data_IF_370244496923
#
_entry.id   IF_370244496923
#
_cell.length_a   1.000
_cell.length_b   1.000
_cell.length_c   1.000
_cell.angle_alpha   90.00
_cell.angle_beta   90.00
_cell.angle_gamma   90.00
#
_symmetry.space_group_name_H-M   'P 1'
#
loop_
_entity.id
_entity.type
_entity.pdbx_description
1 polymer ?
#
# COMPACT_ATOMS: atom_id res chain seq x y z
N UNK A 1 12.12 -8.27 2.15
CA UNK A 1 11.91 -9.35 3.42
C UNK A 1 10.98 -10.28 3.68
N UNK A 2 11.91 -11.61 2.69
CA UNK A 2 11.77 -12.78 2.32
C UNK A 2 11.07 -13.35 3.76
N UNK A 3 11.12 -12.86 4.82
CA UNK A 3 11.10 -13.22 6.38
C UNK A 3 9.27 -12.98 6.56
N UNK A 4 9.12 -11.54 5.86
CA UNK A 4 7.12 -11.71 6.32
C UNK A 4 6.62 -12.68 6.09
N UNK A 5 5.61 -12.95 7.10
CA UNK A 5 4.98 -14.52 7.08
C UNK A 5 3.18 -13.45 7.18
N UNK A 6 3.32 -12.56 7.67
CA UNK A 6 1.97 -11.65 7.95
C UNK A 6 1.31 -10.56 6.52
N UNK A 7 0.16 -10.82 6.70
CA UNK A 7 -0.78 -9.61 5.11
C UNK A 7 -0.01 -8.73 5.68
N UNK A 8 0.54 -8.09 4.21
CA UNK A 8 0.88 -6.44 4.03
C UNK A 8 0.09 -5.80 3.01
N UNK A 9 0.07 -4.51 3.23
CA UNK A 9 -0.77 -3.63 2.37
C UNK A 9 0.34 -2.55 1.93
N UNK A 10 1.25 -2.50 1.18
CA UNK A 10 1.41 -0.64 0.79
C UNK A 10 0.56 0.00 0.01
N UNK A 11 0.40 0.89 0.24
CA UNK A 11 0.06 2.39 -0.61
C UNK A 11 0.74 3.46 -0.29
N UNK A 12 1.19 3.77 -1.67
CA UNK A 12 1.71 4.78 -1.88
C UNK A 12 1.63 5.66 -3.09
N UNK A 13 1.81 6.80 -2.96
CA UNK A 13 1.30 8.26 -3.98
C UNK A 13 2.05 8.45 -4.91
N UNK A 14 1.52 8.58 -6.29
CA UNK A 14 2.55 8.25 -7.65
C UNK A 14 3.14 9.57 -7.97
N UNK A 15 2.74 10.70 -7.32
CA UNK A 15 3.48 11.92 -7.34
C UNK A 15 4.54 12.19 -6.10
N UNK A 16 4.74 11.16 -5.43
CA UNK A 16 5.53 11.52 -3.70
C UNK A 16 6.74 11.81 -4.38
N UNK A 17 7.65 12.95 -4.41
CA UNK A 17 8.86 13.45 -4.81
C UNK A 17 9.98 12.91 -3.82
N UNK A 18 9.37 13.01 -2.46
CA UNK A 18 10.09 12.49 -1.17
C UNK A 18 10.29 11.07 -1.14
N UNK A 19 10.10 10.42 -1.69
CA UNK A 19 9.66 8.88 -1.45
C UNK A 19 9.07 8.17 -2.73
N UNK A 20 10.00 8.20 -3.93
CA UNK A 20 9.74 7.70 -5.16
C UNK A 20 9.16 6.51 -5.10
N UNK A 21 7.69 6.13 -5.67
CA UNK A 21 7.20 5.11 -5.51
C UNK A 21 7.80 3.65 -6.40
N UNK A 22 9.43 3.58 -6.72
CA UNK A 22 9.99 2.77 -7.18
C UNK A 22 10.79 1.91 -5.45
N UNK A 23 10.55 2.65 -4.50
CA UNK A 23 10.97 2.20 -3.22
C UNK A 23 10.02 1.29 -2.49
N UNK A 24 8.33 1.75 -3.20
CA UNK A 24 7.70 1.06 -2.41
C UNK A 24 7.38 -0.04 -3.59
N UNK A 25 7.89 -0.23 -5.23
CA UNK A 25 7.91 -1.19 -5.61
C UNK A 25 8.87 -2.31 -4.91
N UNK A 26 10.37 -1.95 -4.44
CA UNK A 26 10.99 -2.64 -3.96
C UNK A 26 10.89 -3.13 -2.72
N UNK A 27 9.87 -2.41 -1.72
CA UNK A 27 9.85 -2.90 -0.72
C UNK A 27 8.18 -4.63 -1.68
N UNK A 28 7.76 -3.93 -1.93
CA UNK A 28 6.92 -4.97 -2.26
C UNK A 28 7.46 -6.25 -2.87
N UNK A 29 8.03 -6.19 -3.85
CA UNK A 29 9.11 -7.14 -4.77
C UNK A 29 9.91 -8.44 -3.55
N UNK A 30 10.31 -7.26 -2.26
CA UNK A 30 10.79 -8.32 -1.26
C UNK A 30 10.41 -8.76 -0.12
N UNK A 31 9.01 -8.07 0.07
CA UNK A 31 7.84 -8.37 0.40
C UNK A 31 7.49 -10.03 0.55
N UNK A 32 7.55 -11.21 1.51
CA UNK A 32 6.85 -12.50 1.93
C UNK A 32 5.54 -12.39 1.95
N UNK A 33 4.85 -13.28 2.28
CA UNK A 33 3.42 -13.07 2.57
C UNK A 33 2.43 -12.51 1.41
N UNK A 34 1.17 -12.51 2.08
CA UNK A 34 0.12 -11.99 1.28
C UNK A 34 0.26 -10.91 0.90
N UNK A 35 -0.08 -10.50 0.11
CA UNK A 35 0.93 -9.16 0.04
C UNK A 35 0.08 -8.13 -0.85
N UNK A 36 -0.32 -7.08 -1.08
CA UNK A 36 -1.17 -5.97 -1.76
C UNK A 36 -0.39 -4.57 -1.99
N UNK A 37 -1.02 -4.00 -3.35
CA UNK A 37 0.36 -3.02 -3.54
C UNK A 37 -0.81 -1.89 -4.46
N UNK A 38 -0.79 -0.81 -4.06
CA UNK A 38 -1.61 0.00 -4.20
C UNK A 38 -1.15 1.42 -5.01
N UNK A 39 -1.23 2.13 -5.76
CA UNK A 39 -0.95 3.50 -5.90
C UNK A 39 -2.15 4.26 -6.43
N UNK A 40 -1.63 5.48 -4.90
CA UNK A 40 -2.78 6.52 -5.75
C UNK A 40 -2.45 7.56 -6.76
N UNK A 41 -3.03 8.07 -8.38
CA UNK A 41 -2.56 8.78 -9.06
C UNK A 41 -2.46 10.45 -8.11
N UNK A 42 -1.74 10.88 -9.01
CA UNK A 42 -1.57 12.46 -8.56
C UNK A 42 -1.20 12.86 -7.25
N UNK A 43 -1.33 11.75 -5.98
CA UNK A 43 -1.36 12.03 -4.10
C UNK A 43 0.59 12.26 -4.50
N UNK A 44 0.93 13.32 -3.80
CA UNK A 44 2.39 13.07 -3.31
C UNK A 44 2.29 12.67 -1.91
N UNK A 45 3.54 13.11 -1.48
CA UNK A 45 3.92 12.60 0.05
C UNK A 45 2.53 12.68 1.38
N UNK A 46 2.21 12.31 1.53
CA UNK A 46 0.89 12.10 2.56
C UNK A 46 -0.38 12.12 2.14
N UNK A 47 -0.42 12.11 0.93
CA UNK A 47 -1.94 12.89 0.03
C UNK A 47 -2.82 11.51 -0.10
N UNK A 48 -2.48 10.44 -0.04
CA UNK A 48 -3.00 8.78 -0.79
C UNK A 48 -4.06 9.36 0.12
N UNK A 49 -4.53 9.60 1.24
CA UNK A 49 -5.62 9.25 2.03
C UNK A 49 -6.84 10.62 1.88
N UNK A 50 -6.33 12.13 1.37
CA UNK A 50 -6.93 13.32 1.14
C UNK A 50 -7.88 12.61 -0.38
N UNK A 51 -7.08 12.58 -1.48
CA UNK A 51 -7.29 12.31 -2.88
C UNK A 51 -8.18 11.48 -3.04
N UNK A 52 -7.93 10.11 -2.46
CA UNK A 52 -8.82 8.87 -2.39
C UNK A 52 -9.47 8.35 -1.29
N UNK A 53 -10.20 9.30 -0.96
CA UNK A 53 -10.56 9.19 0.55
C UNK A 53 -11.47 8.06 0.67
N UNK A 54 -12.39 7.62 -0.01
CA UNK A 54 -13.79 7.21 -0.06
C UNK A 54 -12.74 5.45 -0.45
N UNK A 55 -11.88 5.30 -1.69
CA UNK A 55 -11.10 3.74 -1.83
C UNK A 55 -10.48 3.65 -1.13
N UNK A 56 -9.59 4.38 -0.41
CA UNK A 56 -8.78 4.46 0.66
C UNK A 56 -9.57 3.88 1.39
N UNK A 57 -10.37 3.93 2.38
CA UNK A 57 -10.88 3.19 3.19
C UNK A 57 -11.67 2.34 2.38
N UNK A 58 -12.34 1.93 1.57
CA UNK A 58 -12.75 0.84 1.40
C UNK A 58 -11.53 -0.17 0.97
N UNK A 59 -10.27 -0.18 0.52
CA UNK A 59 -9.44 -0.86 -0.09
C UNK A 59 -8.56 -1.56 1.45
N UNK A 60 -8.61 -0.06 2.50
CA UNK A 60 -7.73 -0.45 3.55
C UNK A 60 -9.05 -1.37 4.52
N UNK A 61 -10.11 -1.54 4.45
CA UNK A 61 -11.30 -2.20 5.39
C UNK A 61 -11.31 -3.44 4.44
N UNK A 62 -11.36 -3.72 3.28
CA UNK A 62 -11.21 -5.20 2.32
C UNK A 62 -9.75 -5.83 3.08
N UNK A 63 -8.73 -4.70 3.30
CA UNK A 63 -7.33 -5.44 3.70
C UNK A 63 -7.38 -5.89 5.01
N UNK A 64 -8.25 -5.43 5.54
CA UNK A 64 -7.94 -6.01 7.12
C UNK A 64 -9.16 -7.10 7.50
N UNK A 65 -10.01 -7.20 7.23
CA UNK A 65 -11.46 -7.92 6.90
C UNK A 65 -10.39 -9.23 6.70
N UNK A 66 -10.11 -9.34 5.14
CA UNK A 66 -9.00 -10.89 4.82
C UNK A 66 -8.12 -11.07 5.63
N UNK A 67 -7.40 -9.97 6.03
CA UNK A 67 -6.03 -10.12 6.89
C UNK A 67 -6.56 -10.99 8.26
N UNK A 68 -8.08 -10.59 8.79
CA UNK A 68 -8.65 -11.50 9.93
C UNK A 68 -8.96 -13.07 9.24
N UNK A 69 -9.41 -13.06 8.78
CA UNK A 69 -10.05 -14.56 8.06
C UNK A 69 -9.11 -15.53 8.01
N UNK A 70 -7.54 -15.42 8.00
CA UNK A 70 -6.32 -16.26 7.92
C UNK A 70 -6.20 -16.43 9.02
#
# INVERSE_FOLDING_TARGET
AAKNALPFFIIHGEADELVPTSMAKELYEAAGGDKMFWTVPDAGHVKAYTIATQEYQERLKGFIEESMEK
#
